data_IF_662605596688
#
_entry.id   IF_662605596688
#
_cell.length_a   1.000
_cell.length_b   1.000
_cell.length_c   1.000
_cell.angle_alpha   90.00
_cell.angle_beta   90.00
_cell.angle_gamma   90.00
#
_symmetry.space_group_name_H-M   'P 1'
#
loop_
_entity.id
_entity.type
_entity.pdbx_description
1 polymer ?
#
# COMPACT_ATOMS: atom_id res chain seq x y z
N UNK A 1 10.04 -8.31 -12.51
CA UNK A 1 8.72 -8.05 -11.99
C UNK A 1 7.91 -8.04 -12.66
N UNK A 2 6.54 -8.45 -13.29
CA UNK A 2 5.37 -8.48 -14.09
C UNK A 2 5.04 -6.85 -14.25
N UNK A 3 4.30 -6.75 -15.03
CA UNK A 3 3.65 -5.60 -15.31
C UNK A 3 2.69 -5.48 -13.89
N UNK A 4 1.94 -6.16 -14.11
CA UNK A 4 0.90 -6.85 -12.53
C UNK A 4 1.80 -6.18 -11.04
N UNK A 5 3.20 -6.48 -10.78
CA UNK A 5 3.46 -6.60 -9.88
C UNK A 5 3.58 -4.72 -9.88
N UNK A 6 4.37 -4.30 -10.65
CA UNK A 6 4.65 -2.75 -10.73
C UNK A 6 3.61 -2.25 -10.19
N UNK A 7 1.90 -2.42 -11.31
CA UNK A 7 0.76 -1.44 -10.73
C UNK A 7 0.69 -1.90 -9.27
N UNK A 8 0.36 -2.71 -8.59
CA UNK A 8 0.16 -3.11 -7.30
C UNK A 8 0.94 -1.92 -6.58
N UNK A 9 2.77 -2.26 -6.95
CA UNK A 9 3.29 -1.28 -6.01
C UNK A 9 3.09 0.13 -6.07
N UNK A 10 3.26 0.82 -7.65
CA UNK A 10 2.60 2.42 -7.59
C UNK A 10 1.38 2.40 -6.92
N UNK A 11 0.46 1.67 -6.91
CA UNK A 11 -0.86 1.67 -6.41
C UNK A 11 -0.85 1.70 -4.83
N UNK A 12 0.16 0.62 -3.61
CA UNK A 12 0.96 1.10 -2.85
C UNK A 12 1.16 2.55 -2.30
N UNK A 13 2.12 2.92 -2.90
CA UNK A 13 2.69 3.91 -2.67
C UNK A 13 1.82 4.95 -2.63
N UNK A 14 0.79 5.14 -3.71
CA UNK A 14 0.48 6.30 -3.43
C UNK A 14 -0.89 6.16 -2.54
N UNK A 15 -1.53 5.04 -1.96
CA UNK A 15 -2.35 4.87 -0.65
C UNK A 15 -1.33 5.77 0.85
N UNK A 16 -0.24 5.11 0.34
CA UNK A 16 1.08 5.29 1.43
C UNK A 16 1.05 6.79 1.79
N UNK A 17 0.93 7.83 0.56
CA UNK A 17 1.58 9.47 0.44
C UNK A 17 -0.03 10.06 1.15
N UNK A 18 -0.78 9.42 0.59
CA UNK A 18 -2.43 9.94 1.00
C UNK A 18 -2.72 9.54 2.99
N UNK A 19 -2.56 8.35 3.16
CA UNK A 19 -2.35 7.75 4.39
C UNK A 19 -1.14 8.72 5.44
N UNK A 20 -0.28 8.80 4.56
CA UNK A 20 1.13 9.85 5.86
C UNK A 20 0.30 11.31 6.07
N UNK A 21 -0.06 11.60 4.68
CA UNK A 21 -0.87 13.12 4.55
C UNK A 21 -1.70 13.57 5.41
N UNK A 22 -3.07 12.37 5.42
CA UNK A 22 -4.28 12.02 6.14
C UNK A 22 -3.42 12.14 7.75
N UNK A 23 -2.17 11.53 8.09
CA UNK A 23 -2.14 11.60 9.61
C UNK A 23 -2.04 12.31 9.90
N UNK A 24 -0.92 13.11 9.08
CA UNK A 24 -0.43 14.81 9.61
C UNK A 24 -1.77 15.98 9.80
N UNK A 25 -3.05 15.78 8.71
CA UNK A 25 -3.99 16.45 8.74
C UNK A 25 -4.51 16.40 9.91
N UNK A 26 -5.49 15.08 10.00
CA UNK A 26 -6.54 14.47 10.74
C UNK A 26 -6.34 13.60 11.31
N UNK A 27 -5.20 13.14 11.85
CA UNK A 27 -4.71 11.95 12.96
C UNK A 27 -5.00 11.23 12.59
N UNK A 28 -4.07 9.58 13.45
CA UNK A 28 -4.36 8.64 12.82
C UNK A 28 -5.67 7.82 12.54
N UNK A 29 -6.50 8.12 13.53
CA UNK A 29 -7.60 7.36 13.38
C UNK A 29 -8.61 7.52 12.35
N UNK A 30 -8.54 8.75 10.90
CA UNK A 30 -9.26 8.58 10.17
C UNK A 30 -8.07 8.15 8.94
N UNK A 31 -6.91 8.63 9.19
CA UNK A 31 -5.67 7.93 8.41
C UNK A 31 -5.61 6.01 8.20
N UNK A 32 -6.39 5.90 9.39
CA UNK A 32 -6.15 3.69 9.23
C UNK A 32 -6.12 3.22 8.23
N UNK A 33 -7.74 3.67 7.94
CA UNK A 33 -7.87 3.02 6.44
C UNK A 33 -6.97 2.70 5.15
N UNK A 34 -6.32 4.26 4.84
CA UNK A 34 -5.78 4.14 3.74
C UNK A 34 -4.32 3.95 4.33
N UNK A 35 -3.75 3.43 5.38
CA UNK A 35 -2.26 2.98 5.49
C UNK A 35 -2.76 1.39 6.15
N UNK A 36 -3.84 0.26 5.92
CA UNK A 36 -4.39 -0.54 6.12
C UNK A 36 -4.42 -1.41 4.27
N UNK A 37 -4.86 -0.08 3.47
CA UNK A 37 -5.05 -0.24 2.51
C UNK A 37 -3.05 -0.11 1.61
N UNK A 38 -2.14 0.14 2.26
CA UNK A 38 -1.16 0.27 1.77
C UNK A 38 -0.48 -0.78 2.18
N UNK A 39 -0.57 -1.36 3.48
CA UNK A 39 -0.40 -2.84 4.00
C UNK A 39 -0.40 -3.81 3.43
N UNK A 40 -2.45 -3.87 2.67
CA UNK A 40 -2.66 -5.31 2.15
C UNK A 40 -1.78 -5.20 0.74
N UNK A 41 -1.49 -3.76 0.24
CA UNK A 41 -1.32 -4.52 -1.33
C UNK A 41 0.40 -4.28 -1.09
N UNK A 42 0.99 -3.84 -0.02
CA UNK A 42 2.38 -4.75 0.31
C UNK A 42 2.40 -6.12 0.38
N UNK A 43 1.08 -6.65 1.36
CA UNK A 43 1.45 -7.93 1.59
C UNK A 43 1.04 -8.62 0.82
N UNK A 44 0.20 -8.48 -0.79
CA UNK A 44 0.03 -9.18 -1.64
C UNK A 44 0.77 -9.30 -2.55
N UNK A 45 2.18 -8.24 -2.64
CA UNK A 45 3.11 -7.92 -3.54
C UNK A 45 3.89 -8.78 -2.79
N UNK A 46 4.27 -9.19 -1.44
CA UNK A 46 5.17 -10.04 -0.74
C UNK A 46 4.85 -11.78 -1.35
N UNK A 47 3.53 -11.93 -1.26
CA UNK A 47 3.19 -12.97 -1.44
C UNK A 47 3.09 -13.67 -2.84
N UNK A 48 2.30 -12.98 -3.91
CA UNK A 48 2.89 -12.96 -5.52
C UNK A 48 4.55 -13.10 -5.58
N UNK A 49 4.93 -12.24 -5.23
CA UNK A 49 7.12 -12.46 -5.24
C UNK A 49 7.51 -13.63 -4.54
N UNK A 50 6.85 -14.14 -3.33
CA UNK A 50 7.23 -15.69 -2.73
C UNK A 50 6.62 -17.03 -3.27
N UNK A 51 5.35 -16.63 -3.97
CA UNK A 51 5.05 -17.63 -5.21
C UNK A 51 5.42 -18.07 -6.04
N UNK A 52 5.61 -17.33 -6.65
CA UNK A 52 6.65 -17.62 -8.17
C UNK A 52 8.20 -17.59 -7.80
N UNK A 53 8.80 -17.76 -6.75
CA UNK A 53 9.60 -18.24 -6.30
C UNK A 53 10.07 -20.01 -6.17
#
# INVERSE_FOLDING_TARGET
MKLLDIIILSLAVGFLIIGIHQVMVLGIGQAYWALMITLILFFILTLRKRTKR
#
